data_IF_709724756901
#
_entry.id   IF_709724756901
#
_cell.length_a   1.000
_cell.length_b   1.000
_cell.length_c   1.000
_cell.angle_alpha   90.00
_cell.angle_beta   90.00
_cell.angle_gamma   90.00
#
_symmetry.space_group_name_H-M   'P 1'
#
loop_
_entity.id
_entity.type
_entity.pdbx_description
1 polymer ?
#
# COMPACT_ATOMS: atom_id res chain seq x y z
N UNK A 1 -6.00 -41.37 -6.79
CA UNK A 1 -6.97 -40.06 -7.33
C UNK A 1 -6.35 -39.00 -6.12
N UNK A 2 -5.75 -38.24 -5.96
CA UNK A 2 -5.22 -36.88 -4.93
C UNK A 2 -7.00 -35.71 -5.92
N UNK A 3 -7.71 -35.88 -5.52
CA UNK A 3 -8.53 -34.83 -5.56
C UNK A 3 -8.17 -33.20 -5.26
N UNK A 4 -7.68 -33.42 -4.24
CA UNK A 4 -6.43 -32.24 -4.30
C UNK A 4 -5.85 -31.67 -5.17
N UNK A 5 -5.57 -32.58 -5.85
CA UNK A 5 -4.38 -32.13 -7.43
C UNK A 5 -5.32 -31.65 -8.88
N UNK A 6 -6.66 -32.57 -8.71
CA UNK A 6 -7.41 -32.50 -10.01
C UNK A 6 -8.36 -31.25 -9.92
N UNK A 7 -7.79 -30.82 -10.59
CA UNK A 7 -8.31 -28.86 -11.55
C UNK A 7 -8.30 -27.55 -10.78
N UNK A 8 -8.93 -26.77 -11.38
CA UNK A 8 -9.24 -25.65 -10.97
C UNK A 8 -9.21 -24.84 -9.59
N UNK A 9 -9.72 -25.91 -8.88
CA UNK A 9 -9.66 -25.59 -7.30
C UNK A 9 -8.25 -24.93 -6.94
N UNK A 10 -7.91 -26.30 -7.23
CA UNK A 10 -6.02 -26.31 -6.18
C UNK A 10 -5.26 -25.08 -7.15
N UNK A 11 -5.40 -24.79 -8.35
CA UNK A 11 -4.90 -23.60 -8.44
C UNK A 11 -5.53 -21.92 -8.04
N UNK A 12 -6.56 -22.31 -8.13
CA UNK A 12 -7.66 -20.94 -7.33
C UNK A 12 -6.92 -20.73 -6.34
N UNK A 13 -6.94 -21.48 -5.31
CA UNK A 13 -6.55 -21.87 -3.67
C UNK A 13 -5.06 -21.57 -3.85
N UNK A 14 -4.30 -22.27 -4.47
CA UNK A 14 -2.51 -22.14 -4.40
C UNK A 14 -2.34 -20.29 -4.37
N UNK A 15 -3.05 -20.00 -5.49
CA UNK A 15 -2.93 -18.38 -6.24
C UNK A 15 -2.79 -17.54 -5.15
N UNK A 16 -4.39 -17.87 -4.45
CA UNK A 16 -4.44 -17.33 -3.55
C UNK A 16 -3.69 -17.02 -1.89
N UNK A 17 -3.72 -18.29 -1.76
CA UNK A 17 -2.17 -18.33 -1.06
C UNK A 17 -1.13 -18.14 -0.93
N UNK A 18 -0.78 -18.16 -2.83
CA UNK A 18 0.96 -17.15 -2.76
C UNK A 18 0.40 -15.84 -3.04
N UNK A 19 -0.59 -14.96 -2.82
CA UNK A 19 -1.45 -13.71 -2.70
C UNK A 19 -0.90 -13.14 -1.77
N UNK A 20 -1.75 -13.99 -0.87
CA UNK A 20 -1.39 -13.60 0.68
C UNK A 20 -0.05 -13.42 1.56
N UNK A 21 0.54 -14.95 1.05
CA UNK A 21 2.47 -15.05 1.60
C UNK A 21 3.02 -14.06 1.01
N UNK A 22 2.65 -13.44 -0.24
CA UNK A 22 3.82 -12.38 -0.69
C UNK A 22 2.91 -10.77 -0.23
N UNK A 23 1.89 -10.92 -0.17
CA UNK A 23 1.46 -9.79 0.44
C UNK A 23 1.79 -9.41 2.08
N UNK A 24 1.68 -10.58 2.73
CA UNK A 24 2.44 -10.40 3.95
C UNK A 24 3.88 -9.64 4.36
N UNK A 25 4.36 -10.59 3.25
CA UNK A 25 5.81 -9.80 3.11
C UNK A 25 6.41 -8.73 2.71
N UNK A 26 4.90 -8.07 1.91
CA UNK A 26 5.24 -6.98 1.58
C UNK A 26 5.13 -5.84 2.48
N UNK A 27 3.61 -5.88 2.89
CA UNK A 27 3.21 -5.34 4.15
C UNK A 27 3.85 -5.55 5.35
N UNK A 28 4.44 -6.53 5.81
CA UNK A 28 5.16 -6.46 7.03
C UNK A 28 6.49 -5.78 6.83
N UNK A 29 7.26 -5.99 5.63
CA UNK A 29 8.27 -4.97 5.28
C UNK A 29 8.11 -3.21 5.38
N UNK A 30 6.55 -2.71 4.77
CA UNK A 30 6.47 -2.07 4.82
C UNK A 30 6.03 -1.12 6.24
N UNK A 31 5.61 -1.95 7.35
CA UNK A 31 5.45 -1.37 8.54
C UNK A 31 6.64 -1.71 9.39
N UNK A 32 7.51 -2.48 8.69
CA UNK A 32 9.20 -2.92 9.15
C UNK A 32 9.59 -1.12 8.94
N UNK A 33 9.70 -0.75 7.94
CA UNK A 33 10.23 0.22 7.35
C UNK A 33 9.89 2.18 8.33
N UNK A 34 8.65 1.90 8.38
CA UNK A 34 7.83 2.72 8.84
C UNK A 34 7.65 3.05 11.09
N UNK A 35 7.73 1.74 10.97
CA UNK A 35 7.56 1.65 12.65
C UNK A 35 8.68 1.33 13.80
N UNK A 36 9.64 0.48 12.70
CA UNK A 36 11.11 0.37 13.23
C UNK A 36 12.30 0.92 12.68
N UNK A 37 12.53 0.53 11.24
CA UNK A 37 13.86 1.03 10.58
C UNK A 37 13.90 2.66 11.04
N UNK A 38 13.01 3.64 10.03
CA UNK A 38 13.17 4.91 10.15
C UNK A 38 13.34 5.53 11.55
N UNK A 39 12.88 5.07 12.51
CA UNK A 39 12.58 5.73 14.40
C UNK A 39 13.95 5.19 14.76
N UNK A 40 14.72 4.06 14.40
CA UNK A 40 16.11 3.71 14.67
C UNK A 40 17.14 4.29 14.02
N UNK A 41 17.15 4.66 12.79
CA UNK A 41 17.80 5.15 11.90
C UNK A 41 17.76 6.57 12.67
N UNK A 42 16.81 7.18 12.98
CA UNK A 42 16.93 8.75 13.89
C UNK A 42 17.49 8.63 15.23
N UNK A 43 17.79 6.96 15.85
CA UNK A 43 18.30 7.50 17.13
C UNK A 43 19.86 7.14 17.16
N UNK A 44 20.28 6.97 15.97
CA UNK A 44 22.11 7.17 15.64
C UNK A 44 22.58 8.29 16.29
N UNK A 45 21.63 9.37 15.99
CA UNK A 45 22.46 10.86 16.30
C UNK A 45 23.84 11.14 15.58
N UNK A 46 24.45 11.85 16.16
CA UNK A 46 26.26 11.72 15.49
C UNK A 46 26.86 10.66 15.26
N UNK A 47 26.33 9.18 15.38
CA UNK A 47 27.29 8.11 14.93
C UNK A 47 26.83 8.17 13.23
N UNK A 48 27.26 8.69 12.37
CA UNK A 48 26.72 8.74 11.11
C UNK A 48 27.18 7.79 10.06
N UNK A 49 28.72 6.59 10.53
CA UNK A 49 29.41 6.07 10.33
C UNK A 49 28.57 4.55 10.50
N UNK A 50 27.58 4.14 11.69
CA UNK A 50 27.22 3.42 11.86
C UNK A 50 25.21 3.35 11.22
N UNK A 51 25.10 4.61 11.39
CA UNK A 51 23.63 4.80 10.60
C UNK A 51 24.23 4.27 8.77
N UNK A 52 25.00 4.73 8.29
CA UNK A 52 25.63 4.75 6.72
C UNK A 52 25.20 3.07 6.71
N UNK A 53 25.85 2.38 7.30
CA UNK A 53 26.62 0.75 7.70
C UNK A 53 25.39 0.17 7.70
N UNK A 54 24.38 0.68 8.15
CA UNK A 54 22.82 0.14 8.66
C UNK A 54 22.49 0.07 7.11
N UNK A 55 22.24 0.76 6.49
CA UNK A 55 21.74 1.58 4.97
C UNK A 55 22.26 1.02 4.14
N UNK A 56 23.31 0.80 4.23
CA UNK A 56 24.75 -0.13 2.91
C UNK A 56 24.33 -1.93 3.41
N UNK A 57 24.17 -2.39 4.19
CA UNK A 57 23.79 -3.73 4.68
C UNK A 57 22.49 -4.17 4.90
N UNK A 58 21.84 -3.40 6.01
CA UNK A 58 20.52 -3.80 6.46
C UNK A 58 19.75 -3.17 4.93
N UNK A 59 19.12 -2.06 5.17
CA UNK A 59 18.09 -1.43 4.48
C UNK A 59 17.94 -1.43 2.73
N UNK A 60 19.13 -1.84 2.04
CA UNK A 60 19.46 -2.36 0.84
C UNK A 60 18.78 -3.57 0.60
N UNK A 61 19.17 -4.32 1.48
CA UNK A 61 18.39 -5.82 1.61
C UNK A 61 16.64 -6.16 1.67
N UNK A 62 16.45 -5.33 2.73
CA UNK A 62 15.01 -5.03 2.94
C UNK A 62 14.28 -4.62 1.69
N UNK A 63 14.70 -3.42 1.06
CA UNK A 63 14.21 -2.81 0.60
C UNK A 63 14.51 -3.13 -1.38
N UNK A 64 15.24 -4.39 -1.56
CA UNK A 64 15.46 -5.41 -2.44
C UNK A 64 14.00 -6.34 -2.31
N UNK A 65 13.55 -7.29 -1.34
CA UNK A 65 12.40 -7.84 -0.84
C UNK A 65 11.31 -7.49 -0.95
N UNK A 66 11.21 -5.85 -0.31
CA UNK A 66 10.23 -5.24 -0.36
C UNK A 66 9.68 -4.62 -1.44
N UNK A 67 10.43 -4.32 -2.80
CA UNK A 67 10.19 -4.17 -3.73
C UNK A 67 9.83 -5.10 -5.26
N UNK A 68 10.34 -6.41 -4.80
CA UNK A 68 9.81 -7.37 -5.31
C UNK A 68 8.69 -8.51 -4.64
N UNK A 69 8.48 -8.32 -3.21
CA UNK A 69 7.13 -8.46 -2.78
C UNK A 69 5.43 -7.71 -3.88
N UNK A 70 6.11 -6.75 -3.40
CA UNK A 70 4.93 -5.71 -3.71
C UNK A 70 4.62 -6.10 -5.36
N UNK A 71 5.56 -6.40 -6.61
CA UNK A 71 5.51 -6.96 -7.89
C UNK A 71 4.33 -8.20 -7.77
N UNK A 72 5.30 -9.54 -6.87
CA UNK A 72 4.71 -10.90 -7.24
C UNK A 72 3.52 -10.40 -6.11
N UNK A 73 2.84 -9.88 -5.58
CA UNK A 73 1.79 -9.45 -4.85
C UNK A 73 1.01 -8.58 -5.99
N UNK A 74 1.02 -7.97 -6.54
CA UNK A 74 0.21 -7.39 -7.89
C UNK A 74 0.09 -8.75 -8.74
N UNK A 75 1.31 -9.08 -9.25
CA UNK A 75 0.84 -10.31 -10.14
C UNK A 75 0.40 -11.72 -9.98
N UNK A 76 -0.14 -11.82 -8.58
CA UNK A 76 -0.94 -13.03 -7.97
C UNK A 76 -2.60 -12.34 -8.21
N UNK A 77 -2.25 -11.04 -7.60
CA UNK A 77 -3.80 -10.75 -7.63
C UNK A 77 -4.47 -10.54 -9.40
N UNK A 78 -3.22 -9.84 -10.22
CA UNK A 78 -3.97 -9.90 -11.40
C UNK A 78 -4.69 -11.71 -12.08
N UNK A 79 -3.44 -12.41 -11.65
CA UNK A 79 -3.64 -13.67 -12.03
C UNK A 79 -4.87 -14.23 -10.94
N UNK A 80 -5.33 -14.11 -9.88
CA UNK A 80 -6.79 -13.81 -9.54
C UNK A 80 -7.76 -13.49 -10.34
N UNK A 81 -7.17 -12.26 -10.32
CA UNK A 81 -8.66 -11.64 -11.53
C UNK A 81 -9.06 -12.17 -12.46
N UNK A 82 -7.76 -12.28 -13.39
CA UNK A 82 -8.09 -12.93 -14.79
C UNK A 82 -8.41 -13.89 -15.11
N UNK A 83 -8.77 -15.06 -13.92
CA UNK A 83 -9.56 -16.48 -13.90
C UNK A 83 -11.29 -15.66 -14.38
N UNK A 84 -11.68 -16.14 -15.75
CA UNK A 84 -13.18 -16.21 -16.34
C UNK A 84 -14.03 -16.21 -15.33
N UNK A 85 -14.64 -17.14 -14.17
CA UNK A 85 -15.26 -17.03 -13.01
C UNK A 85 -15.21 -15.68 -12.07
N UNK A 86 -14.29 -15.01 -11.86
CA UNK A 86 -13.63 -14.49 -11.36
C UNK A 86 -13.94 -12.98 -11.84
N UNK A 87 -13.43 -12.83 -12.94
CA UNK A 87 -13.56 -12.07 -13.70
C UNK A 87 -15.44 -11.01 -14.08
N UNK A 88 -15.63 -11.99 -14.90
CA UNK A 88 -17.21 -12.26 -14.73
C UNK A 88 -17.48 -11.68 -13.75
N UNK A 89 -18.09 -12.12 -12.36
CA UNK A 89 -18.72 -11.90 -11.43
C UNK A 89 -17.93 -10.57 -11.06
N UNK A 90 -16.72 -9.96 -11.52
CA UNK A 90 -16.02 -9.01 -10.25
C UNK A 90 -16.61 -7.51 -11.77
N UNK A 91 -17.08 -7.64 -12.97
CA UNK A 91 -17.61 -7.12 -14.18
C UNK A 91 -19.14 -6.89 -13.99
N UNK A 92 -19.64 -7.34 -13.23
CA UNK A 92 -21.59 -7.71 -13.04
C UNK A 92 -21.71 -6.49 -11.70
N UNK A 93 -21.82 -5.56 -12.37
CA UNK A 93 -22.39 -4.41 -11.84
C UNK A 93 -23.98 -3.86 -11.62
N UNK A 94 -24.68 -5.10 -12.42
CA UNK A 94 -26.10 -4.87 -12.91
C UNK A 94 -27.16 -5.00 -11.97
N UNK A 95 -28.43 -4.18 -12.15
CA UNK A 95 -29.14 -3.80 -10.79
C UNK A 95 -28.86 -3.49 -9.59
N UNK A 96 -29.78 -4.20 -8.72
CA UNK A 96 -29.63 -4.38 -6.84
C UNK A 96 -29.40 -5.80 -6.70
N UNK A 97 -28.13 -6.48 -6.36
CA UNK A 97 -27.49 -7.71 -6.47
C UNK A 97 -26.21 -7.58 -5.55
N UNK A 98 -26.24 -8.55 -4.45
CA UNK A 98 -24.92 -8.88 -4.19
C UNK A 98 -23.65 -8.98 -3.98
N UNK A 99 -23.17 -8.39 -5.29
CA UNK A 99 -22.03 -8.68 -5.57
C UNK A 99 -21.57 -6.63 -6.08
N UNK A 100 -22.66 -6.53 -5.77
CA UNK A 100 -22.32 -5.04 -5.62
C UNK A 100 -21.23 -4.57 -5.06
N UNK A 101 -21.61 -4.17 -3.56
CA UNK A 101 -21.14 -3.90 -2.24
C UNK A 101 -19.75 -4.44 -2.11
N UNK A 102 -19.43 -6.10 -2.48
CA UNK A 102 -18.47 -7.14 -2.90
C UNK A 102 -17.81 -6.42 -3.94
N UNK A 103 -17.85 -5.89 -5.10
CA UNK A 103 -17.36 -5.84 -6.40
C UNK A 103 -16.67 -4.13 -6.06
N UNK A 104 -17.32 -3.42 -5.21
CA UNK A 104 -17.08 -2.12 -5.13
C UNK A 104 -15.92 -1.57 -3.96
N UNK A 105 -15.90 -2.65 -2.93
CA UNK A 105 -15.40 -2.91 -1.67
C UNK A 105 -13.58 -3.73 -2.69
N UNK A 106 -13.42 -4.45 -3.49
CA UNK A 106 -12.61 -5.32 -3.22
C UNK A 106 -11.69 -3.81 -4.61
N UNK A 107 -12.63 -3.00 -5.23
CA UNK A 107 -11.80 -2.70 -5.76
C UNK A 107 -11.20 -1.29 -5.44
N UNK A 108 -11.86 -0.55 -4.62
CA UNK A 108 -11.12 0.26 -3.63
C UNK A 108 -10.29 -0.28 -3.08
N UNK A 109 -9.78 -1.69 -2.34
CA UNK A 109 -8.89 -2.20 -1.92
C UNK A 109 -7.76 -2.20 -2.90
N UNK A 110 -7.70 -2.82 -4.24
CA UNK A 110 -7.14 -3.29 -5.55
C UNK A 110 -6.40 -1.98 -5.94
N UNK A 111 -7.29 -1.01 -5.44
CA UNK A 111 -7.10 0.43 -6.56
C UNK A 111 -5.63 1.46 -5.57
N UNK A 112 -5.73 0.92 -4.22
CA UNK A 112 -5.02 1.42 -3.08
C UNK A 112 -4.07 1.09 -3.03
N UNK A 113 -3.56 -0.78 -3.12
CA UNK A 113 -2.70 -1.77 -3.47
C UNK A 113 -1.80 -1.22 -4.78
N UNK A 114 -2.48 -1.40 -5.85
CA UNK A 114 -1.79 -0.64 -7.05
C UNK A 114 -1.12 0.82 -7.12
N UNK A 115 -1.77 1.33 -6.57
CA UNK A 115 -1.47 2.79 -5.64
C UNK A 115 0.20 2.54 -4.93
N UNK A 116 -0.17 1.58 -4.42
CA UNK A 116 0.80 1.66 -3.45
C UNK A 116 2.38 0.73 -3.56
N UNK A 117 1.77 -0.19 -5.05
CA UNK A 117 3.03 -0.44 -5.63
C UNK A 117 3.67 0.69 -6.71
N UNK A 118 3.31 1.28 -7.24
CA UNK A 118 3.31 2.06 -8.08
C UNK A 118 4.38 3.37 -7.15
N UNK A 119 4.12 3.40 -5.95
CA UNK A 119 4.55 4.03 -5.31
C UNK A 119 6.29 3.75 -4.68
N UNK A 120 6.04 2.11 -4.73
CA UNK A 120 7.36 1.42 -4.22
C UNK A 120 8.21 1.68 -5.46
N UNK A 121 8.03 1.28 -6.82
CA UNK A 121 8.59 1.01 -8.09
C UNK A 121 9.09 2.76 -8.49
N UNK A 122 8.34 3.43 -8.39
CA UNK A 122 8.18 4.69 -9.09
C UNK A 122 8.84 6.18 -8.10
N UNK A 123 8.69 5.82 -6.76
CA UNK A 123 9.22 6.75 -5.92
C UNK A 123 9.67 6.13 -5.16
N UNK A 124 9.80 5.48 -4.23
CA UNK A 124 10.48 4.99 -3.14
C UNK A 124 11.65 4.08 -3.71
N UNK A 125 11.84 3.64 -4.32
CA UNK A 125 12.96 2.83 -5.34
C UNK A 125 14.02 4.11 -5.86
N UNK A 126 13.16 4.98 -6.55
CA UNK A 126 14.17 5.72 -7.28
C UNK A 126 15.40 6.71 -6.49
N UNK A 127 14.09 7.56 -5.39
CA UNK A 127 14.75 8.16 -4.26
C UNK A 127 15.57 7.30 -3.31
N UNK A 128 15.53 6.28 -2.90
CA UNK A 128 15.99 5.13 -2.15
C UNK A 128 17.68 4.81 -2.75
N UNK A 129 17.57 4.64 -4.21
CA UNK A 129 18.90 4.41 -5.20
C UNK A 129 20.23 5.45 -4.91
N UNK A 130 19.25 7.27 -4.31
CA UNK A 130 20.23 8.15 -4.58
C UNK A 130 20.87 8.09 -2.90
N UNK A 131 19.67 7.68 -1.92
CA UNK A 131 20.26 7.63 -0.15
C UNK A 131 21.26 6.46 -0.06
N UNK A 132 21.10 5.21 -0.91
CA UNK A 132 22.02 3.99 -0.31
C UNK A 132 23.31 4.74 -1.38
N UNK A 133 23.37 5.13 -2.33
CA UNK A 133 24.40 5.50 -2.98
C UNK A 133 25.52 6.77 -2.21
N UNK A 134 24.48 7.40 -1.90
CA UNK A 134 25.49 8.37 -0.81
C UNK A 134 25.78 7.49 0.41
N UNK A 135 25.43 6.88 1.32
CA UNK A 135 25.67 5.83 2.43
C UNK A 135 27.30 5.28 1.67
N UNK A 136 27.44 4.35 0.53
CA UNK A 136 27.97 4.00 0.04
C UNK A 136 29.17 4.97 -0.33
N UNK A 137 29.00 6.11 -0.56
CA UNK A 137 30.00 7.37 -0.81
C UNK A 137 30.78 7.54 0.18
N UNK A 138 29.99 8.44 1.06
CA UNK A 138 30.34 8.62 2.43
C UNK A 138 31.21 7.42 2.93
N UNK A 139 31.03 5.90 2.97
CA UNK A 139 31.52 5.29 3.84
C UNK A 139 33.28 4.90 3.19
N UNK A 140 32.87 5.11 1.99
CA UNK A 140 33.96 5.20 1.13
C UNK A 140 35.10 5.86 1.11
N UNK A 141 34.82 7.20 2.39
CA UNK A 141 35.38 8.40 2.07
C UNK A 141 35.35 9.66 1.28
N UNK A 142 34.24 10.09 0.11
CA UNK A 142 33.63 10.80 -0.68
C UNK A 142 32.62 11.84 0.21
N UNK A 143 32.80 12.56 -0.55
CA UNK A 143 31.81 13.87 -0.01
C UNK A 143 30.34 13.57 0.09
N UNK A 144 29.72 13.71 1.19
CA UNK A 144 28.32 13.17 0.96
C UNK A 144 27.37 14.56 -0.51
N UNK A 145 26.33 13.46 -0.72
CA UNK A 145 25.31 14.31 -2.05
C UNK A 145 24.32 14.69 -1.57
N UNK A 146 24.22 16.54 -1.92
CA UNK A 146 23.17 17.34 -1.33
C UNK A 146 21.99 16.76 -1.53
N UNK A 147 21.44 16.45 -2.58
CA UNK A 147 20.53 15.78 -3.03
C UNK A 147 20.17 14.99 -2.07
N UNK A 148 20.66 14.06 -1.28
CA UNK A 148 20.45 12.90 -0.45
C UNK A 148 19.52 12.86 0.41
N UNK A 149 19.33 14.06 1.02
CA UNK A 149 17.99 14.64 2.06
C UNK A 149 16.83 14.37 1.47
N UNK A 150 17.19 15.51 0.20
CA UNK A 150 15.62 15.63 -0.37
C UNK A 150 14.69 14.63 -1.24
N UNK A 151 15.77 13.12 -1.44
CA UNK A 151 15.31 12.01 -1.97
C UNK A 151 15.33 11.20 -0.95
N UNK A 152 15.52 11.25 0.23
CA UNK A 152 15.24 10.43 1.69
C UNK A 152 13.70 11.07 1.75
N UNK A 153 13.29 12.46 2.01
CA UNK A 153 12.45 12.85 2.17
C UNK A 153 11.13 12.06 1.26
N UNK A 154 11.49 12.55 -0.02
CA UNK A 154 10.46 12.13 -1.36
C UNK A 154 10.10 10.39 -0.97
N UNK A 155 10.88 9.66 -0.52
CA UNK A 155 10.61 8.32 -0.28
C UNK A 155 10.36 7.78 1.33
N UNK A 156 10.18 8.53 2.20
CA UNK A 156 9.90 8.34 3.74
C UNK A 156 8.11 9.22 3.21
N UNK A 157 8.13 10.05 2.58
CA UNK A 157 6.78 10.73 2.59
C UNK A 157 5.60 9.52 1.49
N UNK A 158 6.17 9.02 0.94
CA UNK A 158 5.43 7.76 -0.15
C UNK A 158 5.13 6.34 0.37
N UNK A 159 6.44 6.28 1.40
CA UNK A 159 6.19 5.20 2.44
C UNK A 159 5.09 5.37 3.39
N UNK A 160 5.23 6.88 3.75
CA UNK A 160 4.08 6.96 5.12
C UNK A 160 2.61 7.28 4.22
N UNK A 161 2.72 6.75 3.21
CA UNK A 161 0.95 7.31 2.52
C UNK A 161 0.61 5.75 1.59
N UNK A 162 2.02 4.80 2.07
CA UNK A 162 1.59 3.13 1.24
C UNK A 162 1.22 2.93 3.32
N UNK A 163 1.31 3.18 4.12
CA UNK A 163 1.26 2.47 5.51
C UNK A 163 -0.15 3.52 5.65
N UNK A 164 -0.46 4.73 5.36
CA UNK A 164 -2.03 5.17 5.38
C UNK A 164 -2.83 3.92 4.50
N UNK A 165 -2.92 4.16 3.06
CA UNK A 165 -3.34 3.13 2.18
C UNK A 165 -3.41 1.83 2.89
N UNK A 166 -2.55 0.94 3.47
CA UNK A 166 -2.47 -0.34 3.62
C UNK A 166 -3.30 -0.96 4.99
N UNK A 167 -3.67 -0.05 5.70
CA UNK A 167 -4.93 -0.24 6.68
C UNK A 167 -6.31 -0.61 5.93
N UNK A 168 -6.98 -0.04 5.08
CA UNK A 168 -8.27 0.41 4.37
C UNK A 168 -8.00 -0.29 3.47
N UNK A 169 -7.11 -0.13 2.55
CA UNK A 169 -6.71 -1.75 1.45
C UNK A 169 -6.87 -3.24 1.85
N UNK A 170 -6.43 -3.36 3.40
CA UNK A 170 -6.34 -4.86 3.94
C UNK A 170 -7.74 -5.29 4.40
N UNK A 171 -8.66 -4.32 5.09
CA UNK A 171 -9.98 -4.20 5.63
C UNK A 171 -11.12 -4.81 4.19
N UNK A 172 -10.59 -3.91 3.17
CA UNK A 172 -11.90 -4.00 2.25
C UNK A 172 -11.58 -5.75 1.52
N UNK A 173 -10.01 -5.70 1.16
CA UNK A 173 -9.47 -7.42 0.85
C UNK A 173 -10.19 -8.20 1.28
N UNK A 174 -10.22 -8.19 3.16
CA UNK A 174 -10.55 -9.12 3.62
C UNK A 174 -11.63 -9.26 4.04
N UNK A 175 -12.77 -7.77 3.88
CA UNK A 175 -14.08 -7.94 4.23
C UNK A 175 -14.69 -8.60 3.09
N UNK A 176 -14.61 -8.39 2.01
CA UNK A 176 -14.92 -8.60 0.67
C UNK A 176 -15.46 -10.74 0.89
N UNK A 177 -14.18 -11.28 1.38
CA UNK A 177 -14.54 -12.57 1.82
C UNK A 177 -15.26 -12.85 2.75
N UNK A 178 -15.74 -12.37 3.69
CA UNK A 178 -16.14 -12.71 4.98
C UNK A 178 -17.89 -11.55 5.01
N UNK A 179 -18.07 -10.28 4.60
CA UNK A 179 -19.09 -9.74 5.00
C UNK A 179 -19.57 -9.04 4.15
N UNK A 180 -19.16 -8.40 3.24
CA UNK A 180 -19.57 -7.26 2.09
C UNK A 180 -20.80 -7.81 1.20
N UNK A 181 -20.51 -9.28 0.45
CA UNK A 181 -21.43 -9.62 -0.11
C UNK A 181 -23.25 -10.10 0.50
N UNK A 182 -22.81 -10.35 2.02
CA UNK A 182 -23.68 -10.96 2.83
C UNK A 182 -24.51 -9.95 3.23
N UNK A 183 -23.87 -8.90 4.19
CA UNK A 183 -24.64 -7.87 4.88
C UNK A 183 -24.99 -6.50 3.84
N UNK A 184 -24.97 -6.87 2.23
CA UNK A 184 -25.64 -5.78 1.81
C UNK A 184 -26.04 -6.39 0.40
N UNK A 185 -26.53 -7.11 0.58
CA UNK A 185 -27.38 -7.78 -0.58
C UNK A 185 -28.14 -7.03 -1.56
N UNK A 186 -28.96 -5.51 -1.28
CA UNK A 186 -29.43 -4.46 -1.77
C UNK A 186 -28.54 -3.30 -2.32
N UNK A 187 -27.43 -3.55 -1.99
CA UNK A 187 -26.46 -2.37 -2.68
C UNK A 187 -27.09 -1.92 -4.23
N UNK A 188 -26.86 -1.18 -4.83
CA UNK A 188 -27.38 -0.77 -5.95
C UNK A 188 -26.38 -0.34 -6.70
N UNK A 189 -25.84 -0.61 -7.94
CA UNK A 189 -24.80 -0.03 -8.92
C UNK A 189 -24.61 1.24 -8.66
N UNK A 190 -25.45 2.04 -8.80
CA UNK A 190 -24.96 3.76 -8.64
C UNK A 190 -24.23 3.67 -7.08
N UNK A 191 -25.22 2.85 -5.92
CA UNK A 191 -24.14 3.20 -4.81
C UNK A 191 -22.77 2.98 -4.44
N UNK A 192 -22.43 2.01 -5.55
CA UNK A 192 -21.57 0.95 -5.35
C UNK A 192 -20.45 1.93 -5.75
N UNK A 193 -21.42 2.58 -7.57
CA UNK A 193 -20.10 3.18 -8.10
C UNK A 193 -19.79 4.45 -7.58
N UNK A 194 -20.38 5.25 -7.14
CA UNK A 194 -20.38 6.28 -5.90
C UNK A 194 -19.35 6.16 -5.18
N UNK A 195 -19.62 4.87 -4.11
CA UNK A 195 -18.76 4.86 -2.96
C UNK A 195 -17.09 4.73 -3.63
N UNK A 196 -17.00 4.00 -4.76
CA UNK A 196 -15.89 3.85 -5.52
C UNK A 196 -15.23 5.22 -5.65
N UNK A 197 -15.86 6.16 -6.18
CA UNK A 197 -15.56 7.49 -6.83
C UNK A 197 -15.16 8.18 -5.32
N UNK A 198 -15.92 8.31 -4.58
CA UNK A 198 -15.44 8.96 -3.05
C UNK A 198 -14.50 8.47 -2.46
N UNK A 199 -13.91 7.38 -2.23
CA UNK A 199 -13.00 6.86 -1.67
C UNK A 199 -11.61 7.11 -2.67
N UNK A 200 -11.91 6.86 -4.23
CA UNK A 200 -10.89 7.47 -4.81
C UNK A 200 -10.20 8.62 -4.67
N UNK A 201 -11.64 9.23 -4.68
CA UNK A 201 -10.91 11.26 -4.53
C UNK A 201 -10.27 11.51 -3.13
N UNK A 202 -10.91 10.99 -2.45
CA UNK A 202 -10.40 11.04 -0.91
C UNK A 202 -8.80 10.70 -0.83
N UNK A 203 -8.52 8.92 -1.37
CA UNK A 203 -7.38 8.64 -1.80
C UNK A 203 -6.38 9.64 -2.48
N UNK A 204 -6.87 9.72 -3.72
CA UNK A 204 -5.96 10.61 -4.65
C UNK A 204 -5.35 12.15 -3.69
N UNK A 205 -6.66 12.49 -2.93
CA UNK A 205 -5.78 13.68 -2.45
C UNK A 205 -4.80 13.70 -1.45
N UNK A 206 -4.80 12.38 -0.78
CA UNK A 206 -3.91 11.93 0.49
C UNK A 206 -2.69 12.05 -0.46
N UNK A 207 -3.43 10.59 -1.74
CA UNK A 207 -2.03 10.68 -2.49
C UNK A 207 -1.11 12.07 -2.87
N UNK A 208 -1.75 12.61 -3.85
CA UNK A 208 -1.26 14.10 -4.27
C UNK A 208 -0.63 15.20 -3.27
N UNK A 209 -1.08 15.05 -1.58
CA UNK A 209 -0.14 15.71 -0.56
C UNK A 209 0.78 15.12 -0.27
N UNK A 210 1.26 13.86 -0.02
CA UNK A 210 2.15 12.85 0.07
C UNK A 210 3.40 13.31 -0.87
N UNK A 211 2.80 13.13 -2.55
CA UNK A 211 3.46 13.65 -3.57
C UNK A 211 4.52 15.01 -2.99
N UNK A 212 3.73 15.76 -2.59
CA UNK A 212 4.15 17.55 -2.59
C UNK A 212 3.68 18.17 -3.51
N UNK A 213 2.53 17.60 -4.14
CA UNK A 213 1.51 18.67 -4.95
C UNK A 213 0.54 19.21 -4.31
N UNK A 214 0.07 19.33 -3.07
CA UNK A 214 -0.32 20.41 -2.17
C UNK A 214 0.68 20.89 -1.35
N UNK A 215 1.21 22.07 -1.60
CA UNK A 215 2.38 22.69 -0.76
C UNK A 215 4.03 22.34 -1.25
N UNK A 216 4.17 21.89 -1.47
CA UNK A 216 5.67 21.04 -1.41
C UNK A 216 5.89 19.92 -0.66
N UNK A 217 7.19 19.24 -0.30
CA UNK A 217 7.59 18.27 0.73
C UNK A 217 8.37 19.00 1.87
N UNK A 218 8.76 20.39 1.82
CA UNK A 218 9.45 20.97 3.02
C UNK A 218 8.63 20.53 4.35
N UNK A 219 9.11 20.18 5.46
CA UNK A 219 8.49 19.92 6.69
C UNK A 219 8.06 21.24 7.06
N UNK A 220 7.85 22.75 6.20
CA UNK A 220 7.14 23.44 6.97
C UNK A 220 5.83 23.81 6.50
N UNK A 221 5.49 22.47 5.67
CA UNK A 221 4.14 22.01 4.88
C UNK A 221 3.28 21.60 5.90
N UNK A 222 2.82 22.59 6.75
CA UNK A 222 1.35 22.14 7.60
C UNK A 222 0.38 20.66 7.06
N UNK A 223 0.21 20.82 5.60
CA UNK A 223 -0.69 19.76 4.72
C UNK A 223 0.30 18.38 5.31
N UNK A 224 1.30 18.21 5.12
CA UNK A 224 2.82 16.76 5.45
C UNK A 224 2.28 16.53 6.85
N UNK A 225 1.48 17.04 7.74
CA UNK A 225 1.31 16.49 9.33
C UNK A 225 1.04 14.96 9.01
N UNK A 226 0.02 14.77 8.08
CA UNK A 226 -0.43 12.91 8.41
C UNK A 226 0.96 11.76 7.97
N UNK A 227 2.13 12.45 7.08
CA UNK A 227 2.91 12.18 6.72
C UNK A 227 4.07 12.14 7.69
N UNK A 228 4.44 13.39 8.44
CA UNK A 228 5.80 14.06 9.61
C UNK A 228 6.38 12.93 10.59
N UNK A 229 5.31 11.79 11.29
CA UNK A 229 5.51 10.51 12.02
C UNK A 229 4.83 9.61 11.37
N UNK A 230 5.88 8.55 12.56
CA UNK A 230 4.87 7.17 12.12
C UNK A 230 3.01 6.87 13.00
N UNK A 231 3.57 7.83 14.13
CA UNK A 231 2.50 7.63 14.67
C UNK A 231 1.06 8.83 14.10
N UNK A 232 1.21 9.92 13.49
CA UNK A 232 0.17 10.59 12.58
C UNK A 232 -0.14 9.90 11.35
N UNK A 233 0.66 9.06 10.91
CA UNK A 233 0.29 8.25 9.58
C UNK A 233 -0.66 6.94 10.21
N UNK A 234 -0.26 6.55 11.46
CA UNK A 234 -1.38 5.34 12.29
C UNK A 234 -2.59 5.94 12.39
N UNK A 235 -2.57 6.97 12.98
CA UNK A 235 -3.60 7.98 13.40
C UNK A 235 -4.11 8.12 11.55
N UNK A 236 -4.01 8.35 11.06
CA UNK A 236 -4.49 8.94 9.70
C UNK A 236 -4.84 7.71 8.84
N UNK A 237 -4.20 6.50 9.22
CA UNK A 237 -4.74 5.06 8.46
C UNK A 237 -5.47 4.81 8.74
N UNK A 238 -6.03 4.72 10.50
CA UNK A 238 -6.41 4.61 11.19
C UNK A 238 -8.07 5.41 10.84
N UNK A 239 -8.38 6.83 10.93
CA UNK A 239 -9.38 7.53 10.49
C UNK A 239 -9.84 7.43 8.79
N UNK A 240 -8.68 7.15 7.67
CA UNK A 240 -9.26 6.84 6.55
C UNK A 240 -10.00 5.93 6.97
N UNK A 241 -9.81 4.44 7.21
CA UNK A 241 -9.98 3.14 7.59
C UNK A 241 -11.66 3.11 7.71
N UNK A 242 -11.91 4.22 8.69
CA UNK A 242 -12.89 4.76 9.54
C UNK A 242 -13.98 5.53 8.50
N UNK A 243 -13.54 6.12 8.07
CA UNK A 243 -14.53 7.13 7.06
C UNK A 243 -14.45 6.11 5.85
N UNK A 244 -13.89 5.21 5.63
CA UNK A 244 -14.64 4.41 3.99
C UNK A 244 -15.39 3.44 4.99
N UNK A 245 -14.91 3.00 6.29
CA UNK A 245 -16.12 1.95 5.89
C UNK A 245 -17.71 2.42 6.61
N UNK A 246 -17.59 3.29 8.11
CA UNK A 246 -18.85 4.32 7.25
C UNK A 246 -19.71 4.62 6.46
N UNK A 247 -18.54 5.17 4.96
CA UNK A 247 -18.99 5.16 4.44
C UNK A 247 -19.61 4.20 3.32
N UNK A 248 -19.19 3.07 3.12
CA UNK A 248 -19.67 1.66 2.80
C UNK A 248 -20.57 1.64 3.29
N UNK A 249 -21.26 1.28 5.16
CA UNK A 249 -21.86 1.09 5.71
C UNK A 249 -23.63 1.69 5.18
N UNK A 250 -23.06 3.43 5.39
CA UNK A 250 -24.30 4.28 4.68
C UNK A 250 -24.56 4.31 3.36
N UNK A 251 -23.65 3.86 2.44
CA UNK A 251 -24.19 3.90 0.90
C UNK A 251 -24.81 2.51 0.46
N UNK A 252 -24.09 1.44 1.68
CA UNK A 252 -24.72 0.09 0.85
C UNK A 252 -25.84 -0.34 1.50
N UNK A 253 -26.54 0.00 2.52
CA UNK A 253 -27.58 -0.23 3.26
C UNK A 253 -28.62 0.37 2.32
#
# INVERSE_FOLDING_TARGET
MVELFSGDYFLNFFMRYLHVLVGIAWIGLLYYFNLVQVPALASYGDEAKARNITLDKLARRALWWFRWAAIMTLGTGILITGQPSYYDSFLNWDGGNSLNAKNASITVGMIFAITMAANVWMIIWKNQKVVLANAVNVLGGGQPDPNAAAAGRRALLASRQNMVFSVSMLWFMVGTAHFYGESFNNATSRDAINYVIIALVIGAVLQLNALGKLGGTAATNKLLWPYESHKNALITSGVLWLVLWLLSEFMFA
#
